data_IF_065101397973
#
_entry.id   IF_065101397973
#
_cell.length_a   1.000
_cell.length_b   1.000
_cell.length_c   1.000
_cell.angle_alpha   90.00
_cell.angle_beta   90.00
_cell.angle_gamma   90.00
#
_symmetry.space_group_name_H-M   'P 1'
#
loop_
_entity.id
_entity.type
_entity.pdbx_description
1 polymer ?
#
# COMPACT_ATOMS: atom_id res chain seq x y z
N UNK A 1 -14.84 18.14 -11.55
CA UNK A 1 -14.68 17.21 -13.14
C UNK A 1 -14.00 15.58 -12.30
N UNK A 2 -13.61 15.72 -11.10
CA UNK A 2 -13.47 14.32 -10.76
C UNK A 2 -14.44 13.36 -10.54
N UNK A 3 -15.78 14.38 -10.01
CA UNK A 3 -17.58 13.52 -9.56
C UNK A 3 -17.71 12.82 -10.96
N UNK A 4 -17.61 13.76 -12.09
CA UNK A 4 -18.35 13.45 -12.84
C UNK A 4 -18.06 12.22 -13.97
N UNK A 5 -16.47 11.84 -13.47
CA UNK A 5 -15.66 10.67 -13.89
C UNK A 5 -15.94 9.44 -13.81
N UNK A 6 -16.33 10.09 -12.04
CA UNK A 6 -15.98 8.77 -10.62
C UNK A 6 -17.37 8.52 -10.72
N UNK A 7 -18.76 9.13 -11.05
CA UNK A 7 -19.76 9.09 -11.81
C UNK A 7 -20.32 7.74 -12.41
N UNK A 8 -18.90 7.89 -13.41
CA UNK A 8 -18.89 6.67 -14.92
C UNK A 8 -18.25 5.60 -14.63
N UNK A 9 -17.80 5.59 -13.57
CA UNK A 9 -17.17 4.53 -13.27
C UNK A 9 -15.45 4.58 -13.61
N UNK A 10 -15.01 5.23 -14.37
CA UNK A 10 -13.71 5.68 -13.94
C UNK A 10 -12.88 5.44 -12.76
N UNK A 11 -12.24 4.59 -12.74
CA UNK A 11 -11.62 4.13 -11.23
C UNK A 11 -10.25 5.10 -11.05
N UNK A 12 -9.78 5.62 -11.90
CA UNK A 12 -8.70 6.94 -11.44
C UNK A 12 -9.28 8.03 -10.66
N UNK A 13 -10.58 8.75 -11.71
CA UNK A 13 -11.44 9.37 -10.75
C UNK A 13 -11.85 9.44 -10.14
N UNK A 14 -12.21 8.37 -9.59
CA UNK A 14 -12.41 7.35 -8.25
C UNK A 14 -11.39 7.76 -7.38
N UNK A 15 -10.39 7.19 -7.60
CA UNK A 15 -9.09 7.24 -6.23
C UNK A 15 -8.52 8.73 -6.19
N UNK A 16 -8.53 9.69 -6.89
CA UNK A 16 -8.41 11.15 -7.33
C UNK A 16 -9.34 12.01 -5.73
N UNK A 17 -11.08 11.42 -6.17
CA UNK A 17 -11.72 11.95 -5.92
C UNK A 17 -11.54 11.44 -4.04
N UNK A 18 -11.17 10.16 -4.13
CA UNK A 18 -10.80 9.68 -2.26
C UNK A 18 -10.00 10.33 -1.75
N UNK A 19 -8.64 10.57 -2.62
CA UNK A 19 -7.80 11.78 -2.03
C UNK A 19 -8.22 12.35 -1.34
N UNK A 20 -8.97 13.47 -2.21
CA UNK A 20 -9.80 14.45 -2.15
C UNK A 20 -10.19 15.02 -0.62
N UNK A 21 -11.32 13.86 -0.30
CA UNK A 21 -11.73 13.39 0.65
C UNK A 21 -10.94 13.43 1.91
N UNK A 22 -10.26 12.23 1.65
CA UNK A 22 -9.14 11.57 2.60
C UNK A 22 -8.14 12.86 3.38
N UNK A 23 -7.68 13.49 2.33
CA UNK A 23 -7.05 14.48 3.03
C UNK A 23 -7.18 16.04 3.00
N UNK A 24 -8.85 16.18 2.55
CA UNK A 24 -9.63 17.52 2.56
C UNK A 24 -9.36 18.61 1.91
N UNK A 25 -8.71 18.57 0.27
CA UNK A 25 -8.19 18.95 -0.41
C UNK A 25 -10.03 19.57 -1.16
N UNK A 26 -10.23 21.13 -1.24
CA UNK A 26 -11.38 21.56 -2.07
C UNK A 26 -12.42 21.20 -1.16
N UNK A 27 -12.50 19.78 -0.84
CA UNK A 27 -13.99 19.00 0.16
C UNK A 27 -13.26 18.99 1.45
N UNK A 28 -14.62 19.19 2.23
CA UNK A 28 -14.40 18.79 3.97
C UNK A 28 -13.87 16.95 3.86
N UNK A 29 -12.80 16.79 4.94
CA UNK A 29 -12.35 15.61 5.31
C UNK A 29 -13.47 14.81 5.93
N UNK A 30 -13.70 13.44 4.53
CA UNK A 30 -14.04 12.56 5.25
C UNK A 30 -13.43 11.10 4.77
N UNK A 31 -12.71 10.71 5.56
CA UNK A 31 -12.67 9.15 5.32
C UNK A 31 -12.98 7.98 5.37
N UNK A 32 -14.43 8.22 5.36
CA UNK A 32 -15.24 7.05 5.26
C UNK A 32 -15.99 7.20 3.76
N UNK A 33 -15.83 8.19 3.40
CA UNK A 33 -15.95 8.03 1.81
C UNK A 33 -14.77 8.00 0.72
N UNK A 34 -13.94 8.58 1.60
CA UNK A 34 -12.83 8.08 0.75
C UNK A 34 -12.08 6.53 0.62
N UNK A 35 -12.27 5.98 1.96
CA UNK A 35 -12.26 4.54 1.59
C UNK A 35 -13.49 3.19 0.92
N UNK A 36 -14.19 4.51 0.62
CA UNK A 36 -15.55 3.13 0.08
C UNK A 36 -15.56 3.80 -1.53
N UNK A 37 -14.82 4.75 -1.88
CA UNK A 37 -14.17 5.12 -3.23
C UNK A 37 -13.08 4.67 -3.44
N UNK A 38 -11.70 4.70 -2.92
CA UNK A 38 -11.26 3.70 -3.01
C UNK A 38 -11.06 1.96 -3.18
N UNK A 39 -12.26 1.64 -2.40
CA UNK A 39 -12.54 0.26 -2.49
C UNK A 39 -13.07 -0.22 -3.90
N UNK A 40 -13.95 1.19 -4.15
CA UNK A 40 -14.59 1.09 -5.30
C UNK A 40 -13.50 1.47 -6.97
N UNK A 41 -12.74 2.02 -6.57
CA UNK A 41 -11.58 1.74 -7.74
C UNK A 41 -10.98 0.79 -8.35
N UNK A 42 -10.07 0.19 -6.58
CA UNK A 42 -9.61 -1.08 -6.45
C UNK A 42 -10.56 -2.27 -7.71
N UNK A 43 -11.66 -2.53 -6.47
CA UNK A 43 -13.01 -3.35 -7.44
C UNK A 43 -13.07 -3.41 -9.03
N UNK A 44 -12.98 -2.03 -9.74
CA UNK A 44 -12.98 -1.72 -10.92
C UNK A 44 -11.96 -2.05 -12.16
N UNK A 45 -10.95 -1.24 -11.20
CA UNK A 45 -9.58 -1.12 -12.30
C UNK A 45 -8.30 -1.59 -11.59
N UNK A 46 -8.39 -2.63 -10.57
CA UNK A 46 -7.15 -2.51 -9.78
C UNK A 46 -6.29 -1.63 -9.30
N UNK A 47 -7.16 -0.71 -9.07
CA UNK A 47 -6.32 0.59 -9.19
C UNK A 47 -4.95 0.60 -7.65
N UNK A 48 -3.42 0.93 -8.41
CA UNK A 48 -2.58 0.39 -7.04
C UNK A 48 -2.69 1.24 -5.95
N UNK A 49 -2.93 2.56 -6.57
CA UNK A 49 -2.72 3.80 -5.57
C UNK A 49 -4.07 3.72 -4.70
N UNK A 50 -4.90 3.23 -5.14
CA UNK A 50 -6.58 3.45 -4.13
C UNK A 50 -5.89 1.88 -3.23
N UNK A 51 -5.22 0.54 -3.64
CA UNK A 51 -4.98 -0.31 -3.00
C UNK A 51 -4.13 0.18 -1.40
N UNK A 52 -3.22 1.14 -2.00
CA UNK A 52 -2.00 1.68 -1.09
C UNK A 52 -2.71 2.11 -0.02
N UNK A 53 -3.65 3.52 -0.56
CA UNK A 53 -4.64 4.47 0.74
C UNK A 53 -5.23 3.54 1.29
N UNK A 54 -5.84 2.62 0.97
CA UNK A 54 -7.14 2.03 1.97
C UNK A 54 -6.49 1.17 3.09
N UNK A 55 -4.77 0.74 2.63
CA UNK A 55 -4.20 -0.28 4.16
C UNK A 55 -3.20 1.11 4.70
N UNK A 56 -3.72 2.46 4.18
CA UNK A 56 -2.64 3.78 4.75
C UNK A 56 -4.17 3.78 5.81
N UNK A 57 -5.33 3.98 5.27
CA UNK A 57 -6.46 4.43 6.08
C UNK A 57 -6.87 3.42 7.34
N UNK A 58 -5.94 2.02 6.93
CA UNK A 58 -6.14 0.97 7.60
C UNK A 58 -4.99 1.12 9.30
N UNK A 59 -4.09 1.33 9.04
CA UNK A 59 -2.89 1.84 9.59
C UNK A 59 -3.72 3.00 10.73
N UNK A 60 -3.84 3.78 10.24
CA UNK A 60 -4.50 5.12 10.73
C UNK A 60 -5.65 4.76 12.05
N UNK A 61 -6.48 3.50 11.13
CA UNK A 61 -7.81 3.34 12.26
C UNK A 61 -7.19 1.98 13.25
N UNK A 62 -5.49 2.26 13.30
CA UNK A 62 -5.00 1.18 14.24
C UNK A 62 -5.44 -0.20 13.49
N UNK A 63 -6.38 -0.67 12.65
CA UNK A 63 -6.82 -2.03 12.20
C UNK A 63 -5.18 -2.69 11.37
N UNK A 64 -4.19 -2.77 11.70
CA UNK A 64 -2.92 -3.59 11.21
C UNK A 64 -2.76 -4.55 10.65
N UNK A 65 -4.01 -5.41 11.19
CA UNK A 65 -4.06 -6.50 10.55
C UNK A 65 -4.54 -6.43 9.11
N UNK A 66 -5.79 -5.62 8.71
CA UNK A 66 -6.12 -5.53 7.84
C UNK A 66 -5.66 -4.35 6.95
N UNK A 67 -4.62 -3.37 7.34
CA UNK A 67 -3.59 -3.15 6.50
C UNK A 67 -2.59 -3.92 5.83
N UNK A 68 -1.68 -4.54 6.73
CA UNK A 68 -1.32 -5.35 6.47
C UNK A 68 -2.02 -6.88 5.16
N UNK A 69 -3.33 -7.67 5.17
CA UNK A 69 -3.88 -7.85 4.06
C UNK A 69 -4.33 -7.27 3.16
N UNK A 70 -4.28 -5.81 3.27
CA UNK A 70 -4.49 -4.56 1.37
C UNK A 70 -3.04 -4.85 1.06
N UNK A 71 -2.20 -4.41 2.18
CA UNK A 71 -0.69 -4.46 0.90
C UNK A 71 -0.67 -5.66 0.62
N UNK A 72 -0.81 -6.80 1.06
CA UNK A 72 -0.71 -8.20 0.85
C UNK A 72 -1.46 -8.08 -0.83
N UNK A 73 -2.57 -7.80 -1.39
CA UNK A 73 -3.42 -7.97 -2.26
C UNK A 73 -2.60 -6.92 -3.13
N UNK A 74 -2.27 -5.77 -2.72
CA UNK A 74 -1.67 -4.62 -3.71
C UNK A 74 0.13 -5.43 -4.44
N UNK A 75 1.20 -5.79 -3.75
CA UNK A 75 1.74 -6.45 -3.81
C UNK A 75 1.83 -7.89 -5.08
N UNK A 76 0.58 -8.70 -4.61
CA UNK A 76 0.41 -9.34 -5.75
C UNK A 76 0.34 -9.06 -7.55
N UNK A 77 0.21 -7.36 -7.08
CA UNK A 77 0.10 -6.87 -8.62
C UNK A 77 1.33 -6.52 -9.10
N UNK A 78 2.48 -7.28 -8.06
CA UNK A 78 4.06 -6.80 -8.65
C UNK A 78 4.21 -5.76 -7.90
N UNK A 79 3.70 -4.94 -7.05
CA UNK A 79 4.26 -3.05 -6.66
C UNK A 79 5.00 -3.68 -5.82
N UNK A 80 6.11 -2.93 -5.77
CA UNK A 80 7.49 -3.45 -4.99
C UNK A 80 7.46 -2.53 -3.85
N UNK A 81 6.32 -1.60 -3.94
CA UNK A 81 6.20 -0.26 -2.47
C UNK A 81 5.48 -1.18 -1.58
N UNK A 82 4.50 -1.67 -1.76
CA UNK A 82 3.75 -2.50 -1.40
C UNK A 82 4.78 -3.98 -0.61
N UNK A 83 5.51 -4.75 -1.53
CA UNK A 83 6.44 -5.75 -1.04
C UNK A 83 7.37 -4.92 0.15
N UNK A 84 7.95 -4.04 -0.59
CA UNK A 84 8.70 -3.28 0.70
C UNK A 84 7.95 -3.05 2.44
N UNK A 85 6.68 -2.21 2.03
CA UNK A 85 5.51 -2.22 3.10
C UNK A 85 5.85 -4.01 3.94
N UNK A 86 5.38 -4.67 3.24
CA UNK A 86 5.09 -6.11 3.91
C UNK A 86 6.54 -6.64 4.28
N UNK A 87 7.25 -6.41 4.35
CA UNK A 87 8.47 -6.37 4.59
C UNK A 87 8.77 -5.75 6.43
N UNK A 88 8.46 -4.24 6.33
CA UNK A 88 8.73 -3.56 7.38
C UNK A 88 7.64 -4.34 8.41
N UNK A 89 6.38 -4.99 7.93
CA UNK A 89 5.39 -5.80 9.05
C UNK A 89 6.06 -6.78 9.29
N UNK A 90 6.45 -7.91 8.75
CA UNK A 90 7.28 -9.00 9.39
C UNK A 90 8.57 -8.56 10.07
N UNK A 91 9.38 -7.46 9.50
CA UNK A 91 10.14 -7.11 10.78
C UNK A 91 10.15 -6.99 12.26
N UNK A 92 8.33 -6.06 11.86
CA UNK A 92 8.29 -5.09 13.32
C UNK A 92 7.09 -6.03 14.05
N UNK A 93 6.61 -7.34 13.40
CA UNK A 93 5.45 -7.82 13.47
C UNK A 93 4.08 -6.90 13.60
N UNK A 94 4.24 -6.22 12.82
CA UNK A 94 2.86 -5.16 12.37
C UNK A 94 1.54 -5.78 11.96
N UNK A 95 0.80 -5.93 12.40
CA UNK A 95 -0.45 -6.71 12.14
C UNK A 95 -0.42 -7.90 11.16
N UNK A 96 0.48 -8.76 11.70
CA UNK A 96 1.45 -10.07 11.10
C UNK A 96 2.50 -10.40 12.28
N UNK A 97 2.16 -11.77 12.61
CA UNK A 97 3.24 -12.50 13.60
C UNK A 97 4.75 -11.68 12.96
N UNK A 98 5.92 -11.41 13.61
CA UNK A 98 6.89 -10.94 12.85
C UNK A 98 7.66 -12.46 12.40
N UNK A 99 8.44 -12.32 11.12
CA UNK A 99 8.92 -13.83 10.84
C UNK A 99 9.96 -13.01 9.39
N UNK A 100 11.34 -13.09 10.37
CA UNK A 100 12.55 -13.36 9.16
C UNK A 100 12.36 -13.12 7.84
N UNK A 101 12.29 -14.69 7.95
CA UNK A 101 12.11 -15.29 6.87
C UNK A 101 11.09 -14.63 5.69
N UNK A 102 10.24 -14.46 5.88
CA UNK A 102 9.26 -13.67 5.19
C UNK A 102 9.55 -12.57 4.67
N UNK A 103 10.52 -11.55 5.78
CA UNK A 103 10.72 -10.11 5.42
C UNK A 103 11.88 -9.95 4.83
N UNK A 104 12.70 -11.29 4.49
CA UNK A 104 13.91 -11.42 3.20
C UNK A 104 13.31 -11.65 1.77
N UNK A 105 12.13 -12.35 1.56
CA UNK A 105 11.17 -12.90 0.66
C UNK A 105 10.61 -11.41 0.22
N UNK A 106 10.01 -10.83 0.90
CA UNK A 106 9.11 -9.71 0.41
C UNK A 106 10.60 -8.13 0.36
N UNK A 107 11.50 -8.33 1.05
CA UNK A 107 12.37 -7.32 0.57
C UNK A 107 13.19 -7.90 -0.87
N UNK A 108 13.10 -9.05 -1.30
CA UNK A 108 13.79 -9.60 -2.57
C UNK A 108 13.06 -9.35 -3.58
N UNK A 109 11.52 -9.39 -3.85
CA UNK A 109 10.53 -9.52 -4.26
C UNK A 109 10.56 -8.00 -4.69
N UNK A 110 10.17 -7.01 -3.38
CA UNK A 110 10.76 -5.32 -3.78
C UNK A 110 11.52 -5.22 -4.70
N UNK A 111 13.00 -5.21 -4.61
CA UNK A 111 13.87 -4.91 -4.78
C UNK A 111 14.23 -5.08 -6.65
N UNK A 112 13.80 -6.39 -6.70
CA UNK A 112 13.54 -7.18 -8.28
C UNK A 112 12.16 -6.37 -8.94
N UNK A 113 11.10 -5.40 -8.25
CA UNK A 113 10.19 -5.00 -9.24
C UNK A 113 10.71 -4.06 -9.57
N UNK A 114 9.84 -3.58 -11.10
CA UNK A 114 9.98 -2.92 -12.01
C UNK A 114 9.20 -1.64 -11.34
N UNK A 115 8.30 -1.90 -10.23
CA UNK A 115 7.64 -0.47 -9.89
C UNK A 115 7.39 -0.91 -8.35
N UNK A 116 8.81 0.27 -8.43
CA UNK A 116 9.05 0.51 -7.36
C UNK A 116 10.30 2.09 -7.32
N UNK A 117 9.92 3.01 -6.35
CA UNK A 117 10.76 4.22 -6.75
C UNK A 117 11.88 3.38 -6.33
N UNK A 118 13.17 4.33 -6.59
CA UNK A 118 14.67 4.23 -6.87
C UNK A 118 15.23 4.01 -4.89
N UNK A 119 14.75 5.43 -4.72
CA UNK A 119 14.85 5.82 -3.02
C UNK A 119 14.03 4.22 -2.13
N UNK A 120 12.46 3.56 -2.60
CA UNK A 120 12.16 2.30 -1.85
C UNK A 120 13.05 1.40 -2.29
N UNK A 121 14.03 1.34 -3.18
CA UNK A 121 14.43 0.07 -3.55
C UNK A 121 15.65 0.27 -2.72
N UNK A 122 16.70 1.34 -3.30
CA UNK A 122 17.72 1.43 -2.30
C UNK A 122 17.20 1.34 -0.37
N UNK A 123 16.16 1.46 -0.25
CA UNK A 123 15.55 0.94 1.30
C UNK A 123 15.89 -0.17 1.44
N UNK A 124 14.82 -1.33 0.22
CA UNK A 124 15.04 -2.16 0.53
C UNK A 124 16.02 -3.40 0.43
N UNK A 125 17.38 -2.81 -0.54
CA UNK A 125 18.68 -3.35 -0.39
C UNK A 125 19.06 -3.13 0.79
N UNK A 126 19.54 -2.12 1.36
CA UNK A 126 19.76 -1.67 2.58
C UNK A 126 19.38 -2.67 3.75
N UNK A 127 18.22 -2.62 4.08
CA UNK A 127 17.35 -3.63 4.97
C UNK A 127 17.75 -5.11 4.63
N UNK A 128 17.90 -5.18 3.28
CA UNK A 128 18.30 -6.55 2.87
C UNK A 128 19.75 -6.82 3.28
N UNK A 129 20.48 -5.96 2.66
CA UNK A 129 22.04 -6.59 3.55
C UNK A 129 22.23 -6.64 4.83
N UNK A 130 21.25 -5.20 5.32
CA UNK A 130 21.30 -5.59 7.43
C UNK A 130 21.09 -6.99 7.79
N UNK A 131 19.91 -7.32 7.36
CA UNK A 131 19.58 -8.49 7.55
C UNK A 131 20.19 -9.68 7.34
N UNK A 132 21.02 -9.92 6.16
CA UNK A 132 21.95 -10.71 5.44
C UNK A 132 23.42 -10.79 6.59
N UNK A 133 23.40 -9.55 6.98
CA UNK A 133 25.10 -9.62 8.08
C UNK A 133 24.88 -10.26 9.41
N UNK A 134 23.29 -10.01 10.00
CA UNK A 134 23.28 -10.51 11.42
C UNK A 134 22.95 -11.99 11.56
N UNK A 135 23.25 -12.54 10.48
CA UNK A 135 23.03 -14.28 10.56
C UNK A 135 24.58 -14.92 10.76
N UNK A 136 24.97 -14.59 10.56
CA UNK A 136 27.00 -15.04 10.82
C UNK A 136 27.27 -14.66 12.87
#
# INVERSE_FOLDING_TARGET
MFERGAALGDDYCMSRLAHMFDVGTGVPVDKDRAMRLYRRAWRIGRNIAAGNNIAILYRERGNLRAMFQWFTRVAETGDGSAQLDIAKCYLDGTGVRADRQMALRSLTAAVRSDYISEYEREEAQALLATLSLKAV
#
